data_IF_332466516610
#
_entry.id   IF_332466516610
#
_cell.length_a   1.000
_cell.length_b   1.000
_cell.length_c   1.000
_cell.angle_alpha   90.00
_cell.angle_beta   90.00
_cell.angle_gamma   90.00
#
_symmetry.space_group_name_H-M   'P 1'
#
loop_
_entity.id
_entity.type
_entity.pdbx_description
1 polymer ?
#
# COMPACT_ATOMS: atom_id res chain seq x y z
N UNK A 1 0.35 -3.80 6.95
CA UNK A 1 -0.31 -4.81 5.81
C UNK A 1 -1.72 -6.07 6.21
N UNK A 2 -2.19 -6.37 6.21
CA UNK A 2 -3.27 -7.21 7.47
C UNK A 2 -3.01 -8.68 7.25
N UNK A 3 -3.34 -9.86 7.68
CA UNK A 3 -3.12 -11.20 7.66
C UNK A 3 -4.02 -11.59 6.50
N UNK A 4 -4.36 -11.08 5.98
CA UNK A 4 -5.29 -11.65 4.87
C UNK A 4 -4.60 -10.40 3.39
N UNK A 5 -3.85 -10.27 3.64
CA UNK A 5 -3.11 -9.73 2.43
C UNK A 5 -3.77 -8.19 2.12
N UNK A 6 -4.77 -7.75 2.80
CA UNK A 6 -5.23 -6.40 2.82
C UNK A 6 -4.15 -5.45 3.26
N UNK A 7 -4.54 -4.32 2.52
CA UNK A 7 -3.69 -2.79 3.01
C UNK A 7 -4.50 -1.82 3.71
N UNK A 8 -4.71 -1.82 4.97
CA UNK A 8 -5.72 -1.14 5.53
C UNK A 8 -5.28 0.25 5.56
N UNK A 9 -3.62 0.53 6.16
CA UNK A 9 -2.96 1.53 6.53
C UNK A 9 -2.09 1.94 6.02
N UNK A 10 -2.17 3.42 4.95
CA UNK A 10 -0.61 3.83 4.03
C UNK A 10 -0.71 5.50 4.26
N UNK A 11 0.58 5.89 5.11
CA UNK A 11 0.83 6.89 5.48
C UNK A 11 2.16 7.05 4.59
N UNK A 12 2.21 8.04 3.76
CA UNK A 12 3.00 9.61 3.74
C UNK A 12 4.05 10.02 4.40
N UNK A 13 5.26 8.98 4.42
CA UNK A 13 6.83 9.27 4.93
C UNK A 13 7.21 10.23 4.39
N UNK A 14 7.51 10.62 3.28
CA UNK A 14 8.04 11.80 2.59
C UNK A 14 7.67 12.02 1.30
N UNK A 15 7.74 13.04 0.57
CA UNK A 15 7.19 13.30 -1.07
C UNK A 15 6.24 14.51 -0.94
N UNK A 16 5.62 14.84 -2.26
CA UNK A 16 5.24 15.79 -2.55
C UNK A 16 3.55 15.31 -2.23
N UNK A 17 2.54 15.71 -0.63
CA UNK A 17 1.25 15.29 -0.32
C UNK A 17 -0.17 15.67 -1.27
N UNK A 18 0.15 16.22 -2.15
CA UNK A 18 -0.93 17.27 -2.97
C UNK A 18 -0.85 16.29 -4.20
N UNK A 19 0.82 15.61 -4.57
CA UNK A 19 0.07 14.54 -5.29
C UNK A 19 0.03 13.04 -5.10
N UNK A 20 0.40 13.01 -4.13
CA UNK A 20 0.10 12.03 -3.37
C UNK A 20 -1.19 10.82 -3.52
N UNK A 21 -2.08 11.57 -2.96
CA UNK A 21 -3.64 11.61 -3.11
C UNK A 21 -3.90 9.32 -4.19
N UNK A 22 -3.62 10.09 -5.26
CA UNK A 22 -4.11 8.64 -6.35
C UNK A 22 -3.23 7.41 -5.63
N UNK A 23 -1.99 7.70 -5.25
CA UNK A 23 -1.17 6.70 -5.37
C UNK A 23 -1.63 6.10 -4.56
N UNK A 24 -1.52 6.69 -2.58
CA UNK A 24 -2.83 6.36 -1.73
C UNK A 24 -3.77 5.19 -1.84
N UNK A 25 -4.21 6.05 -2.88
CA UNK A 25 -6.06 5.16 -3.13
C UNK A 25 -5.50 3.93 -4.15
N UNK A 26 -4.14 3.98 -4.56
CA UNK A 26 -4.26 2.75 -5.61
C UNK A 26 -3.60 1.78 -4.72
N UNK A 27 -2.47 2.58 -3.29
CA UNK A 27 -2.08 1.36 -2.73
C UNK A 27 -3.13 0.34 -1.84
N UNK A 28 -4.06 1.03 -1.30
CA UNK A 28 -4.96 0.64 -0.38
C UNK A 28 -6.22 -0.61 -1.51
N UNK A 29 -5.81 -0.34 -2.81
CA UNK A 29 -6.90 -1.82 -3.57
C UNK A 29 -5.61 -2.81 -3.34
N UNK A 30 -4.88 -2.93 -3.84
CA UNK A 30 -3.04 -3.68 -3.77
C UNK A 30 -3.63 -5.00 -2.72
N UNK A 31 -3.54 -6.48 -3.26
CA UNK A 31 -3.45 -7.12 -2.58
C UNK A 31 -2.16 -7.80 -2.39
N UNK A 32 -1.48 -8.43 -1.35
CA UNK A 32 -0.18 -8.99 -1.48
C UNK A 32 -0.42 -10.57 -0.41
N UNK A 33 0.79 -11.07 -0.91
CA UNK A 33 1.12 -12.49 -0.29
C UNK A 33 1.22 -12.05 1.55
N UNK A 34 0.41 -12.73 2.34
CA UNK A 34 0.70 -12.30 4.11
C UNK A 34 2.01 -13.04 4.14
N UNK A 35 2.72 -11.97 5.13
CA UNK A 35 3.49 -12.17 5.67
C UNK A 35 3.34 -13.22 6.74
N UNK A 36 4.40 -14.55 6.33
CA UNK A 36 3.78 -15.89 7.54
C UNK A 36 5.30 -16.23 8.35
N UNK A 37 4.93 -16.19 9.82
CA UNK A 37 5.74 -16.57 10.97
C UNK A 37 5.73 -18.19 11.38
N UNK A 38 6.41 -18.60 11.44
CA UNK A 38 6.18 -20.36 11.31
C UNK A 38 4.88 -20.52 10.56
N UNK A 39 4.86 -20.21 9.41
CA UNK A 39 3.71 -20.60 8.38
C UNK A 39 2.36 -20.16 8.74
N UNK A 40 2.21 -19.42 9.52
CA UNK A 40 0.96 -18.64 9.89
C UNK A 40 0.86 -16.98 9.64
N UNK A 41 -0.06 -16.81 8.80
CA UNK A 41 -0.19 -15.09 8.83
C UNK A 41 -0.16 -14.64 9.67
N UNK A 42 0.88 -13.17 9.88
CA UNK A 42 1.36 -12.38 10.29
C UNK A 42 0.55 -10.60 9.40
N UNK A 43 -0.08 -10.56 10.74
CA UNK A 43 0.48 -8.42 10.15
C UNK A 43 1.64 -8.02 10.23
N UNK A 44 1.79 -6.98 8.99
CA UNK A 44 2.95 -6.36 8.73
C UNK A 44 3.11 -5.10 8.39
N UNK A 45 4.11 -4.76 9.04
CA UNK A 45 4.49 -2.84 8.33
C UNK A 45 5.44 -3.26 7.24
N UNK A 46 4.93 -2.35 6.38
CA UNK A 46 6.25 -2.57 4.80
C UNK A 46 6.71 -1.19 4.62
N UNK A 47 7.52 -0.89 4.28
CA UNK A 47 8.09 0.61 3.94
C UNK A 47 8.66 0.56 2.67
N UNK A 48 8.56 1.23 1.75
CA UNK A 48 8.34 1.29 0.20
C UNK A 48 8.78 2.61 -0.52
N UNK A 49 9.85 2.95 -1.23
CA UNK A 49 9.93 3.74 -2.09
C UNK A 49 9.09 3.95 -3.18
N UNK A 50 8.33 4.66 -3.57
CA UNK A 50 7.48 4.38 -4.75
C UNK A 50 7.92 5.35 -5.93
N UNK A 51 8.33 5.05 -7.11
CA UNK A 51 8.53 5.95 -7.87
C UNK A 51 8.59 5.51 -9.57
N UNK A 52 8.14 6.42 -9.82
CA UNK A 52 7.41 6.33 -11.21
C UNK A 52 5.89 5.33 -11.24
N UNK A 53 5.42 5.34 -10.90
CA UNK A 53 3.70 4.42 -10.74
C UNK A 53 2.99 4.98 -11.63
N UNK A 54 2.65 4.56 -12.79
CA UNK A 54 1.53 5.01 -13.33
C UNK A 54 0.14 4.44 -12.63
N UNK A 55 -0.25 6.05 -12.38
CA UNK A 55 -1.43 5.76 -11.22
C UNK A 55 -2.63 6.68 -12.40
N UNK A 56 -3.72 6.33 -13.00
CA UNK A 56 -4.91 6.51 -13.49
C UNK A 56 -5.34 7.38 -12.43
N UNK A 57 -5.72 8.49 -12.77
CA UNK A 57 -6.92 9.54 -11.85
C UNK A 57 -8.18 8.37 -11.96
N UNK A 58 -9.29 8.55 -10.96
CA UNK A 58 -10.45 7.94 -10.88
C UNK A 58 -11.02 8.42 -12.16
N UNK A 59 -12.01 7.85 -12.71
CA UNK A 59 -12.58 8.57 -13.81
C UNK A 59 -13.88 9.29 -13.36
N UNK A 60 -13.96 10.71 -12.95
CA UNK A 60 -15.40 11.12 -12.73
C UNK A 60 -16.75 10.98 -13.83
#
# INVERSE_FOLDING_TARGET
>A
MARDGSVSTVTLLDGDSQQAGPLLEALRRQRFEPGRRNGRPVAVSLYRLISRMEVRPPIT
#
